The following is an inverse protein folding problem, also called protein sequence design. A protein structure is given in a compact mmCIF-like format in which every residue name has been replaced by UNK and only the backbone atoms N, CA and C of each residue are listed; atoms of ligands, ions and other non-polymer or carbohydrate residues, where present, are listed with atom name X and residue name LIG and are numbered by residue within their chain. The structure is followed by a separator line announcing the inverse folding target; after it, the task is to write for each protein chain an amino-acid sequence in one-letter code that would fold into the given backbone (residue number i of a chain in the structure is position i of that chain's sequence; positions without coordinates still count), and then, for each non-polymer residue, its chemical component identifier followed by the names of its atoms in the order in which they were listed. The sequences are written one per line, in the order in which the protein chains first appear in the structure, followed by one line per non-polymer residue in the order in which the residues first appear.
data_IF_153980423588
#
_entry.id   IF_153980423588
#
_cell.length_a   1.000
_cell.length_b   1.000
_cell.length_c   1.000
_cell.angle_alpha   90.00
_cell.angle_beta   90.00
_cell.angle_gamma   90.00
#
_symmetry.space_group_name_H-M   'P 1'
#
loop_
_entity.id
_entity.type
_entity.pdbx_description
1 polymer ?
#
# COMPACT_ATOMS: atom_id res chain seq x y z
N UNK A 1 -48.94 42.42 -33.52
CA UNK A 1 -47.58 42.78 -32.38
C UNK A 1 -47.37 41.78 -31.76
N UNK A 2 -46.85 41.27 -32.13
CA UNK A 2 -45.89 39.93 -31.78
C UNK A 2 -44.21 39.72 -31.10
N UNK A 3 -44.11 40.05 -30.28
CA UNK A 3 -42.43 40.17 -29.47
C UNK A 3 -42.03 38.95 -29.58
N UNK A 4 -40.93 38.86 -30.63
CA UNK A 4 -40.77 37.36 -31.06
C UNK A 4 -39.04 37.22 -29.94
N UNK A 5 -39.34 36.89 -28.36
CA UNK A 5 -37.60 36.61 -27.52
C UNK A 5 -36.91 35.44 -27.92
N UNK A 6 -36.02 35.95 -28.84
CA UNK A 6 -34.94 34.71 -28.82
C UNK A 6 -34.20 34.47 -27.67
N UNK A 7 -34.25 33.48 -26.72
CA UNK A 7 -33.73 32.71 -26.00
C UNK A 7 -32.24 32.65 -26.26
N UNK A 8 -31.15 33.46 -25.75
CA UNK A 8 -29.73 32.58 -26.35
C UNK A 8 -29.05 32.05 -25.41
N UNK A 9 -28.83 30.92 -25.75
CA UNK A 9 -28.17 29.36 -24.68
C UNK A 9 -27.02 29.95 -24.43
N UNK A 10 -26.05 29.77 -23.23
CA UNK A 10 -24.62 30.05 -23.04
C UNK A 10 -23.97 28.79 -23.31
N UNK A 11 -22.93 29.56 -24.29
CA UNK A 11 -22.12 28.74 -24.72
C UNK A 11 -20.99 27.52 -23.84
N UNK A 12 -21.09 26.48 -23.87
CA UNK A 12 -19.90 25.53 -23.00
C UNK A 12 -18.92 25.69 -23.34
N UNK A 13 -18.01 26.04 -22.16
CA UNK A 13 -16.42 26.50 -22.06
C UNK A 13 -15.94 25.19 -22.26
N UNK A 14 -15.10 25.01 -22.71
CA UNK A 14 -14.55 23.64 -23.23
C UNK A 14 -13.64 23.15 -21.75
N UNK A 15 -13.97 22.06 -21.30
CA UNK A 15 -13.04 21.54 -20.30
C UNK A 15 -11.69 21.12 -20.89
N UNK A 16 -10.59 21.67 -19.61
CA UNK A 16 -9.06 21.03 -20.02
C UNK A 16 -8.91 19.94 -20.55
N UNK A 17 -8.40 20.18 -21.57
CA UNK A 17 -8.35 18.40 -21.87
C UNK A 17 -6.92 17.77 -20.72
N UNK A 18 -7.31 16.85 -20.31
CA UNK A 18 -6.62 15.80 -19.66
C UNK A 18 -5.02 15.52 -20.04
N UNK A 19 -3.86 16.42 -19.47
CA UNK A 19 -2.45 15.79 -19.50
C UNK A 19 -2.46 14.69 -19.55
N UNK A 20 -2.12 13.82 -20.55
CA UNK A 20 -1.87 12.72 -20.95
C UNK A 20 -0.56 12.48 -19.58
N UNK A 21 -0.27 12.03 -18.91
CA UNK A 21 0.98 11.91 -17.57
C UNK A 21 1.08 10.38 -18.04
N UNK A 22 2.58 10.17 -19.16
CA UNK A 22 2.60 9.02 -19.67
C UNK A 22 3.42 7.94 -18.39
N UNK A 23 3.14 6.89 -18.09
CA UNK A 23 3.54 6.32 -17.11
C UNK A 23 5.06 6.69 -16.99
N UNK A 24 5.54 7.34 -15.66
CA UNK A 24 7.07 7.44 -15.49
C UNK A 24 7.81 5.91 -15.16
N UNK A 25 8.76 5.88 -15.71
CA UNK A 25 9.46 4.55 -14.80
C UNK A 25 10.32 4.81 -13.95
N UNK A 26 9.82 3.45 -12.78
CA UNK A 26 10.78 3.47 -11.48
C UNK A 26 11.74 4.09 -11.43
N UNK A 27 13.06 4.42 -12.57
CA UNK A 27 14.15 4.83 -12.57
C UNK A 27 14.35 5.90 -11.95
N UNK A 28 13.49 6.55 -11.78
CA UNK A 28 13.84 8.45 -11.51
C UNK A 28 13.53 8.88 -9.92
N UNK A 29 14.49 8.69 -9.52
CA UNK A 29 14.80 9.13 -7.88
C UNK A 29 14.67 8.60 -6.63
N UNK A 30 14.96 7.51 -7.09
CA UNK A 30 14.32 6.68 -5.21
C UNK A 30 14.41 8.06 -4.21
N UNK A 31 13.63 7.83 -3.15
CA UNK A 31 13.44 8.20 -1.76
C UNK A 31 13.70 7.77 -0.43
N UNK A 32 14.74 7.80 -0.06
CA UNK A 32 15.60 7.14 1.55
C UNK A 32 16.49 6.23 1.65
N UNK A 33 16.63 5.48 2.68
CA UNK A 33 18.35 4.87 2.94
C UNK A 33 18.42 4.07 1.78
N UNK A 34 19.73 4.49 1.34
CA UNK A 34 20.36 3.34 -0.02
C UNK A 34 20.76 2.12 0.24
N UNK A 35 20.61 1.89 1.64
CA UNK A 35 21.11 0.74 2.29
C UNK A 35 20.26 -0.14 2.37
N UNK A 36 19.09 0.00 2.81
CA UNK A 36 17.63 -0.36 2.80
C UNK A 36 17.38 -0.99 1.29
N UNK A 37 17.58 -0.09 0.37
CA UNK A 37 17.30 -0.45 -1.03
C UNK A 37 17.91 -1.74 -1.34
N UNK A 38 19.55 -1.23 -1.17
CA UNK A 38 20.17 -2.22 -1.66
C UNK A 38 20.02 -3.93 -1.34
N UNK A 39 19.54 -3.93 -0.19
CA UNK A 39 19.30 -5.00 0.49
C UNK A 39 18.25 -5.53 -0.13
N UNK A 40 17.35 -5.05 -0.43
CA UNK A 40 15.92 -4.92 -0.89
C UNK A 40 15.87 -5.76 -2.27
N UNK A 41 17.03 -4.86 -2.95
CA UNK A 41 17.26 -5.53 -4.59
C UNK A 41 18.22 -6.53 -4.59
N UNK A 42 19.11 -6.69 -3.92
CA UNK A 42 19.56 -7.92 -3.64
C UNK A 42 18.63 -9.07 -3.48
N UNK A 43 17.60 -9.07 -2.12
CA UNK A 43 17.06 -10.52 -2.30
C UNK A 43 15.83 -10.44 -3.87
N UNK A 44 15.40 -9.47 -4.12
CA UNK A 44 14.59 -9.80 -5.82
C UNK A 44 15.41 -10.47 -6.74
N UNK A 45 16.98 -9.84 -6.61
CA UNK A 45 17.74 -9.75 -7.98
C UNK A 45 17.94 -11.50 -7.58
N UNK A 46 18.04 -11.83 -6.79
CA UNK A 46 18.75 -13.17 -6.21
C UNK A 46 17.61 -14.84 -6.74
N UNK A 47 16.30 -13.89 -7.21
CA UNK A 47 15.10 -15.31 -7.42
C UNK A 47 14.24 -14.82 -8.32
N UNK A 48 13.73 -15.41 -9.44
CA UNK A 48 12.89 -14.81 -10.63
C UNK A 48 11.56 -14.35 -10.20
N UNK A 49 11.21 -15.04 -8.66
CA UNK A 49 9.87 -14.31 -8.06
C UNK A 49 9.97 -14.73 -6.58
N UNK A 50 10.28 -13.75 -6.04
CA UNK A 50 9.85 -13.91 -4.23
C UNK A 50 8.86 -14.46 -3.65
N UNK A 51 7.80 -13.63 -4.28
CA UNK A 51 6.50 -14.11 -3.73
C UNK A 51 5.23 -14.88 -4.47
N UNK A 52 4.21 -15.54 -3.98
CA UNK A 52 3.16 -16.19 -5.13
C UNK A 52 2.41 -15.78 -6.16
N UNK A 53 2.57 -14.07 -6.12
CA UNK A 53 2.31 -13.73 -7.28
C UNK A 53 0.40 -13.48 -6.94
N UNK A 54 0.03 -13.92 -6.24
CA UNK A 54 -1.80 -13.68 -5.83
C UNK A 54 -1.56 -12.87 -4.48
N UNK A 55 -2.70 -12.35 -4.67
CA UNK A 55 -3.51 -11.12 -3.50
C UNK A 55 -3.14 -11.39 -2.11
N UNK A 56 -2.59 -11.24 -1.17
CA UNK A 56 -3.14 -11.22 0.06
C UNK A 56 -4.34 -11.80 0.93
N UNK A 57 -4.22 -13.13 1.36
CA UNK A 57 -5.95 -13.26 1.63
C UNK A 57 -6.55 -11.90 2.68
N UNK A 58 -5.83 -11.77 3.59
CA UNK A 58 -5.78 -10.85 4.72
C UNK A 58 -7.05 -9.77 3.67
N UNK A 59 -6.00 -9.30 2.94
CA UNK A 59 -6.67 -8.33 1.97
C UNK A 59 -7.41 -8.28 1.46
N UNK A 60 -7.75 -9.32 0.29
CA UNK A 60 -9.14 -9.64 -0.08
C UNK A 60 -10.54 -9.94 0.88
N UNK A 61 -10.12 -10.62 1.95
CA UNK A 61 -11.70 -10.39 3.06
C UNK A 61 -11.50 -9.48 3.63
N UNK A 62 -10.84 -8.29 4.00
CA UNK A 62 -11.00 -7.19 4.46
C UNK A 62 -11.34 -5.99 3.76
N UNK A 63 -11.06 -6.18 2.54
CA UNK A 63 -11.52 -4.75 1.45
C UNK A 63 -12.89 -5.50 0.83
N UNK A 64 -13.70 -6.33 0.99
CA UNK A 64 -14.73 -7.21 0.63
C UNK A 64 -15.64 -5.89 0.95
N UNK A 65 -16.42 -5.08 0.31
CA UNK A 65 -17.73 -4.55 0.93
C UNK A 65 -17.10 -2.75 0.78
N UNK A 66 -15.72 -2.36 0.60
CA UNK A 66 -15.58 -1.18 0.75
C UNK A 66 -15.50 -0.88 -0.74
N UNK A 67 -15.96 0.19 -1.07
CA UNK A 67 -16.17 0.88 -1.71
C UNK A 67 -15.15 1.17 -2.73
N UNK A 68 -14.62 1.23 -3.84
CA UNK A 68 -12.98 1.28 -4.43
C UNK A 68 -12.90 2.97 -4.47
N UNK A 69 -11.73 3.52 -4.00
CA UNK A 69 -11.76 4.78 -4.29
C UNK A 69 -10.13 4.64 -4.29
N UNK A 70 -9.53 6.01 -3.81
CA UNK A 70 -8.14 5.83 -3.89
C UNK A 70 -7.42 4.72 -2.63
N UNK A 71 -6.13 4.26 -3.39
CA UNK A 71 -5.38 3.32 -2.06
C UNK A 71 -3.81 3.25 -2.27
N UNK A 72 -3.67 3.21 -1.01
CA UNK A 72 -2.24 3.61 -0.99
C UNK A 72 -1.75 1.99 -0.13
N UNK A 73 -0.83 1.11 -1.53
CA UNK A 73 -0.21 -0.03 -1.45
C UNK A 73 1.70 -0.11 -0.70
N UNK A 74 1.79 -0.25 0.06
CA UNK A 74 2.90 0.02 1.48
C UNK A 74 3.73 -1.27 1.00
N UNK A 75 4.80 -1.21 0.58
CA UNK A 75 5.85 -2.24 0.83
C UNK A 75 4.80 -3.43 -0.36
N UNK A 76 4.56 -2.83 -1.68
CA UNK A 76 3.84 -3.72 -2.14
C UNK A 76 4.80 -4.93 -3.51
N UNK A 77 6.04 -4.88 -3.58
CA UNK A 77 6.42 -5.72 -3.76
C UNK A 77 6.61 -5.84 -5.13
N UNK A 78 6.94 -6.81 -5.74
CA UNK A 78 6.33 -7.72 -7.26
C UNK A 78 4.68 -7.41 -7.91
N UNK A 79 3.93 -6.61 -6.84
CA UNK A 79 2.84 -5.88 -7.22
C UNK A 79 1.55 -6.68 -7.46
N UNK A 80 1.45 -7.97 -6.58
CA UNK A 80 0.43 -9.05 -6.66
C UNK A 80 -0.96 -8.15 -6.17
N UNK A 81 -0.60 -7.46 -4.73
CA UNK A 81 -1.82 -6.86 -4.34
C UNK A 81 -2.08 -5.64 -5.07
N UNK A 82 -1.22 -4.39 -5.44
CA UNK A 82 -2.08 -3.91 -6.44
C UNK A 82 -2.31 -4.10 -7.89
N UNK A 83 -1.50 -5.09 -8.23
CA UNK A 83 -2.45 -5.67 -9.61
C UNK A 83 -3.85 -5.58 -9.39
N UNK A 84 -4.04 -6.69 -8.24
CA UNK A 84 -5.74 -7.00 -7.78
C UNK A 84 -6.72 -5.99 -7.71
N UNK A 85 -5.87 -4.68 -6.64
CA UNK A 85 -6.79 -3.59 -6.18
C UNK A 85 -7.02 -3.16 -7.79
N UNK A 86 -6.24 -2.83 -8.61
CA UNK A 86 -6.30 -1.78 -9.49
C UNK A 86 -7.38 -2.77 -10.31
N UNK A 87 -7.42 -4.21 -10.40
CA UNK A 87 -9.04 -4.71 -11.42
C UNK A 87 -9.89 -4.44 -10.37
N UNK A 88 -9.78 -4.37 -9.56
CA UNK A 88 -11.05 -4.50 -8.27
C UNK A 88 -11.69 -2.77 -8.53
N UNK A 89 -11.04 -1.71 -9.82
CA UNK A 89 -11.31 -0.65 -9.79
C UNK A 89 -10.67 0.61 -8.62
N UNK A 90 -10.10 0.44 -8.27
CA UNK A 90 -8.93 0.99 -7.11
C UNK A 90 -8.09 1.97 -7.80
N UNK A 91 -8.10 3.33 -7.30
CA UNK A 91 -7.09 4.03 -8.08
C UNK A 91 -5.90 4.05 -7.09
N UNK A 92 -4.50 3.09 -7.31
CA UNK A 92 -3.52 2.82 -6.63
C UNK A 92 -2.34 3.80 -7.17
N UNK A 93 -1.59 3.77 -6.07
CA UNK A 93 -0.64 4.21 -5.44
C UNK A 93 0.16 2.91 -5.58
N UNK A 94 1.26 2.50 -5.42
CA UNK A 94 2.13 1.50 -5.19
C UNK A 94 3.31 1.94 -4.52
N UNK A 95 3.84 1.51 -3.56
CA UNK A 95 5.26 2.08 -2.83
C UNK A 95 6.00 0.65 -2.52
N UNK A 96 7.08 0.34 -3.07
CA UNK A 96 8.29 0.19 -2.43
C UNK A 96 9.89 0.73 -2.54
N UNK A 97 10.48 -0.07 -1.58
CA UNK A 97 12.13 0.61 -1.75
C UNK A 97 13.03 -0.12 -2.65
N UNK A 98 12.58 -0.97 -3.37
CA UNK A 98 12.96 -1.88 -4.24
C UNK A 98 12.61 -1.43 -5.94
N UNK A 99 13.50 -0.93 -6.77
CA UNK A 99 13.70 -0.75 -7.94
C UNK A 99 13.22 -2.11 -8.62
N UNK A 100 13.87 -3.36 -8.44
CA UNK A 100 13.68 -4.29 -9.30
C UNK A 100 12.00 -4.90 -9.18
N UNK A 101 11.78 -4.44 -7.47
CA UNK A 101 10.14 -5.49 -7.67
C UNK A 101 9.36 -4.40 -8.02
N UNK A 102 9.55 -3.32 -8.33
CA UNK A 102 8.65 -2.19 -9.30
C UNK A 102 8.39 -2.39 -10.27
N UNK A 103 9.54 -2.57 -10.95
CA UNK A 103 10.31 -3.04 -12.68
C UNK A 103 9.04 -4.29 -12.65
N UNK A 104 9.13 -5.76 -11.60
CA UNK A 104 8.08 -6.56 -12.18
C UNK A 104 6.86 -6.17 -12.00
N UNK A 105 6.40 -5.59 -10.73
CA UNK A 105 5.24 -5.07 -10.55
C UNK A 105 4.41 -3.89 -11.90
N UNK A 106 5.51 -3.06 -12.58
CA UNK A 106 4.87 -2.29 -13.81
C UNK A 106 4.95 -3.31 -14.87
N UNK A 107 5.66 -4.52 -14.96
CA UNK A 107 5.50 -5.77 -16.25
C UNK A 107 4.22 -6.13 -15.89
N UNK A 108 3.80 -6.58 -14.57
CA UNK A 108 2.53 -7.23 -14.39
C UNK A 108 1.40 -6.58 -14.59
N UNK A 109 1.32 -5.57 -14.23
CA UNK A 109 0.68 -4.50 -14.61
C UNK A 109 0.52 -4.00 -15.80
N UNK A 110 1.15 -3.77 -16.80
CA UNK A 110 1.34 -3.85 -18.31
C UNK A 110 0.56 -4.90 -18.90
N UNK A 111 0.69 -5.88 -18.42
CA UNK A 111 0.39 -7.38 -19.25
C UNK A 111 -1.41 -7.78 -19.09
N UNK A 112 -1.41 -7.32 -17.69
CA UNK A 112 -2.89 -6.91 -17.37
C UNK A 112 -3.69 -5.93 -17.90
N UNK A 113 -2.94 -5.09 -19.00
CA UNK A 113 -3.64 -3.19 -19.36
C UNK A 113 -4.39 -2.99 -17.91
N UNK A 114 -3.58 -2.65 -16.83
CA UNK A 114 -3.73 -1.67 -15.64
C UNK A 114 -2.85 -1.01 -15.44
N UNK A 115 -3.28 0.36 -15.01
CA UNK A 115 -2.80 1.72 -14.76
C UNK A 115 -2.54 1.83 -13.51
N UNK A 116 -1.12 1.66 -12.70
CA UNK A 116 -0.60 2.02 -11.49
C UNK A 116 0.12 2.84 -11.40
N UNK A 117 0.39 3.56 -10.21
CA UNK A 117 1.48 4.55 -10.09
C UNK A 117 2.24 4.30 -9.22
N UNK A 118 3.60 3.54 -9.44
CA UNK A 118 4.72 3.31 -8.66
C UNK A 118 5.24 4.57 -8.15
N UNK A 119 5.87 4.20 -6.88
CA UNK A 119 6.44 5.36 -5.99
C UNK A 119 7.95 4.49 -5.85
N UNK A 120 8.88 4.69 -5.61
CA UNK A 120 10.28 4.25 -5.16
C UNK A 120 10.96 5.10 -4.68
N UNK A 121 10.58 4.84 -3.12
CA UNK A 121 10.83 5.13 -2.06
C UNK A 121 10.54 4.67 -0.36
N UNK A 122 10.93 5.22 0.73
CA UNK A 122 10.70 4.67 1.75
C UNK A 122 9.15 5.18 1.70
N UNK A 123 8.37 4.74 2.99
CA UNK A 123 7.01 5.14 3.18
C UNK A 123 7.42 7.02 4.15
N UNK A 124 8.67 7.26 4.82
CA UNK A 124 8.48 8.58 5.36
C UNK A 124 9.41 9.45 4.37
N UNK A 125 10.49 8.44 3.32
CA UNK A 125 10.81 9.63 2.16
C UNK A 125 9.72 9.87 0.99
N UNK A 126 8.94 9.18 0.90
CA UNK A 126 7.31 9.65 0.10
C UNK A 126 6.97 10.48 0.21
N UNK A 127 7.28 11.82 -1.20
CA UNK A 127 6.03 12.47 -0.64
C UNK A 127 4.66 12.29 -1.30
N UNK A 128 4.04 11.61 -0.37
CA UNK A 128 2.83 11.24 -0.17
C UNK A 128 1.58 12.59 0.07
N UNK A 129 0.89 12.99 -0.35
CA UNK A 129 0.09 13.85 -0.07
C UNK A 129 -0.74 13.11 1.23
N UNK A 130 -1.00 14.40 2.63
CA UNK A 130 -1.70 13.84 3.47
C UNK A 130 -3.29 13.25 3.92
N UNK A 131 -4.04 12.57 4.07
CA UNK A 131 -5.40 12.62 3.91
C UNK A 131 -5.83 12.46 3.14
N UNK A 132 -5.16 11.53 2.34
CA UNK A 132 -5.42 11.28 0.55
C UNK A 132 -5.59 9.85 0.05
N UNK A 133 -6.19 8.85 1.00
CA UNK A 133 -6.03 7.56 0.58
C UNK A 133 -7.77 7.03 1.38
N UNK A 134 -8.69 6.47 0.71
CA UNK A 134 -9.56 5.94 1.31
C UNK A 134 -9.17 4.79 1.92
N UNK A 135 -7.50 3.90 1.29
CA UNK A 135 -7.66 2.78 1.93
C UNK A 135 -5.92 2.72 1.85
N UNK A 136 -5.26 2.70 2.88
CA UNK A 136 -3.59 2.26 3.28
C UNK A 136 -3.87 0.96 3.80
N UNK A 137 -3.30 0.22 2.45
CA UNK A 137 -3.03 -1.59 2.66
C UNK A 137 -1.47 -1.20 2.77
N UNK A 138 -0.87 -2.21 4.01
CA UNK A 138 0.48 -2.71 4.04
C UNK A 138 0.30 -4.22 4.83
N UNK A 139 0.87 -5.22 3.87
CA UNK A 139 0.89 -6.04 3.66
C UNK A 139 2.24 -6.72 4.16
N UNK A 140 2.46 -7.44 5.52
CA UNK A 140 3.44 -8.09 5.99
C UNK A 140 4.83 -7.45 5.90
N UNK A 141 4.81 -5.63 5.59
CA UNK A 141 5.68 -4.73 5.51
C UNK A 141 6.79 -4.42 6.41
N UNK A 142 8.23 -4.72 5.55
CA UNK A 142 9.35 -4.45 6.31
C UNK A 142 9.33 -2.96 6.40
N UNK A 143 8.38 -2.15 7.28
CA UNK A 143 8.67 -0.87 7.85
C UNK A 143 9.69 -0.66 9.16
N UNK A 144 11.05 -0.03 8.96
CA UNK A 144 11.82 -0.05 10.33
C UNK A 144 11.57 0.82 11.14
N UNK A 145 11.41 0.58 12.42
CA UNK A 145 11.00 1.46 13.83
C UNK A 145 11.80 2.42 14.20
N UNK A 146 11.20 3.63 14.27
CA UNK A 146 12.06 4.84 14.63
C UNK A 146 11.38 5.43 16.00
N UNK A 147 12.47 6.00 16.91
CA UNK A 147 12.36 6.25 18.27
C UNK A 147 10.56 7.37 18.51
N UNK A 148 10.96 8.12 16.96
CA UNK A 148 9.65 9.65 17.05
C UNK A 148 7.85 8.38 16.53
N UNK A 149 8.22 7.26 15.91
CA UNK A 149 7.23 6.50 15.57
C UNK A 149 6.81 7.35 14.12
N UNK A 150 7.78 7.10 13.00
CA UNK A 150 8.17 7.92 11.94
C UNK A 150 6.45 7.06 11.31
N UNK A 151 7.11 6.19 10.56
CA UNK A 151 6.64 5.39 9.95
C UNK A 151 5.20 5.11 10.30
N UNK A 152 4.46 4.94 11.48
CA UNK A 152 3.51 4.66 12.09
C UNK A 152 2.55 5.50 11.99
N UNK A 153 2.72 6.69 11.89
CA UNK A 153 2.70 8.32 11.71
C UNK A 153 2.31 8.50 10.60
N UNK A 154 3.21 8.14 9.55
CA UNK A 154 2.94 8.14 8.37
C UNK A 154 1.81 7.62 7.54
N UNK A 155 1.92 6.34 8.14
CA UNK A 155 0.54 5.27 7.80
C UNK A 155 -0.84 5.74 8.24
N UNK A 156 -1.17 6.47 8.98
CA UNK A 156 -1.52 6.80 9.69
C UNK A 156 -2.17 8.43 9.06
N UNK A 157 -1.10 9.30 8.34
CA UNK A 157 -1.27 10.48 8.16
C UNK A 157 -1.89 10.25 6.72
N UNK A 158 -1.44 9.00 5.70
CA UNK A 158 -2.22 9.03 4.34
C UNK A 158 -3.82 8.60 4.53
N UNK A 159 -4.13 8.30 5.59
CA UNK A 159 -5.20 8.02 5.54
C UNK A 159 -6.46 8.88 5.41
N UNK A 160 -7.81 9.22 4.13
CA UNK A 160 -8.69 10.10 4.45
C UNK A 160 -9.55 10.17 5.56
N UNK A 161 -10.47 11.11 5.74
CA UNK A 161 -11.38 11.46 6.72
C UNK A 161 -11.96 10.07 6.08
N UNK A 162 -13.03 8.84 6.93
CA UNK A 162 -13.94 7.93 6.25
C UNK A 162 -13.22 7.04 6.00
N UNK A 163 -11.69 6.75 5.64
CA UNK A 163 -10.96 5.64 4.82
C UNK A 163 -10.65 4.50 6.03
N UNK A 164 -9.35 3.54 5.29
CA UNK A 164 -8.99 2.67 6.27
C UNK A 164 -7.43 2.38 6.59
N UNK A 165 -6.96 2.04 7.61
CA UNK A 165 -5.98 1.33 7.77
C UNK A 165 -6.15 -0.12 7.75
N UNK A 166 -5.57 -0.83 6.80
CA UNK A 166 -5.26 -2.53 6.81
C UNK A 166 -3.36 -2.55 7.15
N UNK A 167 -3.19 -3.34 8.42
CA UNK A 167 -2.24 -3.82 8.85
C UNK A 167 -1.87 -4.64 8.94
N UNK A 168 -1.30 -6.00 8.16
CA UNK A 168 -1.06 -7.21 8.40
C UNK A 168 0.25 -7.75 8.65
N UNK A 169 0.62 -8.59 9.38
CA UNK A 169 1.97 -9.27 9.59
C UNK A 169 1.71 -10.37 10.17
N UNK A 170 2.54 -11.66 9.85
CA UNK A 170 2.59 -12.86 10.60
C UNK A 170 2.66 -13.33 12.18
N UNK A 171 1.90 -13.83 12.72
CA UNK A 171 1.94 -14.22 14.23
C UNK A 171 2.92 -14.44 14.60
N UNK A 172 3.50 -14.48 16.14
CA UNK A 172 4.93 -15.02 16.17
C UNK A 172 6.10 -14.59 16.01
N UNK A 173 6.23 -13.50 14.88
CA UNK A 173 7.19 -12.90 14.49
C UNK A 173 7.73 -11.90 15.49
N UNK A 174 6.86 -11.42 16.01
CA UNK A 174 6.66 -10.22 17.24
C UNK A 174 7.59 -10.80 18.53
N UNK A 175 7.90 -12.22 18.43
CA UNK A 175 8.53 -12.46 19.35
C UNK A 175 9.25 -13.71 19.12
N UNK A 176 9.57 -13.73 18.18
CA UNK A 176 10.80 -14.23 17.70
C UNK A 176 12.07 -13.60 18.20
N UNK A 177 12.97 -15.05 19.00
CA UNK A 177 14.27 -14.30 19.19
C UNK A 177 15.16 -14.52 17.83
N UNK A 178 15.88 -13.07 17.93
CA UNK A 178 17.08 -13.27 16.92
C UNK A 178 18.16 -14.35 17.29
N UNK A 179 17.92 -14.94 15.93
CA UNK A 179 19.32 -16.04 15.84
C UNK A 179 20.18 -15.53 14.60
N UNK A 180 21.22 -15.50 15.34
CA UNK A 180 22.65 -14.82 14.29
C UNK A 180 22.31 -13.76 13.80
N UNK A 181 22.33 -12.84 13.16
CA UNK A 181 22.88 -12.00 12.18
C UNK A 181 21.49 -11.79 11.23
N UNK A 182 20.17 -12.39 11.56
CA UNK A 182 18.89 -12.40 10.97
C UNK A 182 17.79 -11.09 11.60
N UNK A 183 16.93 -11.42 11.36
CA UNK A 183 15.57 -10.51 11.45
C UNK A 183 15.54 -10.10 13.19
N UNK A 184 15.73 -9.21 13.37
CA UNK A 184 15.09 -8.84 14.75
C UNK A 184 13.78 -7.73 14.90
N UNK A 185 12.72 -8.53 15.78
CA UNK A 185 11.16 -8.03 15.94
C UNK A 185 11.16 -6.91 16.19
N UNK A 186 12.03 -6.43 16.91
CA UNK A 186 12.04 -5.18 17.71
C UNK A 186 12.79 -3.49 16.95
N UNK A 187 13.32 -4.11 15.56
CA UNK A 187 13.74 -3.16 14.67
C UNK A 187 12.31 -3.00 13.70
N UNK A 188 11.18 -3.32 14.01
CA UNK A 188 10.03 -3.27 12.39
C UNK A 188 8.98 -3.05 13.37
N UNK A 189 8.33 -2.28 12.61
CA UNK A 189 6.43 -1.53 13.32
C UNK A 189 5.64 -2.79 13.07
N UNK A 190 4.86 -2.77 14.18
CA UNK A 190 3.84 -4.05 14.24
C UNK A 190 2.20 -3.00 14.43
N UNK A 191 1.48 -3.87 14.26
CA UNK A 191 0.35 -4.04 14.60
C UNK A 191 -0.14 -3.28 15.97
N UNK A 192 0.18 -3.70 16.77
CA UNK A 192 0.20 -2.98 18.10
C UNK A 192 0.97 -2.23 18.25
N UNK A 193 1.99 -1.06 18.22
CA UNK A 193 2.77 0.22 17.76
C UNK A 193 1.71 0.93 16.82
N UNK A 194 0.74 0.67 16.03
CA UNK A 194 0.19 1.70 15.52
C UNK A 194 -1.01 1.69 16.38
N UNK A 195 -1.42 0.81 17.03
CA UNK A 195 -2.93 1.06 17.94
C UNK A 195 -2.33 1.57 19.20
N UNK A 196 -1.25 1.74 19.36
CA UNK A 196 -0.86 2.55 20.42
C UNK A 196 -0.78 4.06 20.32
N UNK A 197 -0.81 4.40 19.21
CA UNK A 197 -1.33 6.11 18.82
C UNK A 197 -2.07 6.56 18.55
N UNK A 198 -3.48 5.41 18.33
CA UNK A 198 -4.79 6.16 17.95
C UNK A 198 -5.24 6.87 18.98
N UNK A 199 -5.71 7.94 18.11
CA UNK A 199 -6.61 8.63 19.37
C UNK A 199 -8.46 8.50 19.09
N UNK A 200 -9.09 9.26 19.54
CA UNK A 200 -10.65 9.63 19.20
C UNK A 200 -11.16 9.95 18.07
N UNK A 201 -10.14 9.72 16.88
CA UNK A 201 -10.70 10.05 15.72
C UNK A 201 -10.58 8.76 14.80
N UNK A 202 -10.04 7.46 15.46
CA UNK A 202 -10.13 6.39 15.14
C UNK A 202 -11.15 5.45 15.69
N UNK A 203 -11.46 4.66 14.79
CA UNK A 203 -11.94 3.58 15.59
C UNK A 203 -11.58 2.18 14.94
N UNK A 204 -11.23 1.41 16.20
CA UNK A 204 -10.47 -0.29 15.53
C UNK A 204 -11.62 -0.95 15.23
N UNK A 205 -12.14 -1.35 13.63
CA UNK A 205 -12.99 -2.62 13.17
C UNK A 205 -12.47 -3.86 13.79
N UNK A 206 -11.09 -3.90 13.51
CA UNK A 206 -10.28 -5.32 13.75
C UNK A 206 -9.14 -5.38 14.14
N UNK A 207 -8.69 -6.42 15.50
CA UNK A 207 -7.76 -6.44 15.95
C UNK A 207 -7.36 -7.86 16.81
N UNK A 208 -6.92 -8.45 15.87
CA UNK A 208 -7.14 -10.30 15.83
C UNK A 208 -6.06 -11.13 15.66
N UNK A 209 -5.74 -12.18 15.75
CA UNK A 209 -5.11 -13.13 15.18
C UNK A 209 -6.00 -14.00 14.90
N UNK A 210 -5.51 -14.93 13.69
CA UNK A 210 -6.21 -15.56 12.41
C UNK A 210 -6.11 -16.44 11.98
N UNK A 211 -6.20 -17.73 11.65
CA UNK A 211 -5.87 -18.70 10.14
C UNK A 211 -5.77 -17.49 8.98
N UNK A 212 -4.44 -18.01 8.60
CA UNK A 212 -4.22 -17.53 7.22
C UNK A 212 -4.26 -18.41 6.13
N UNK A 213 -5.00 -17.50 5.40
CA UNK A 213 -5.09 -18.38 3.91
C UNK A 213 -3.61 -18.27 3.39
N UNK A 214 -3.05 -19.42 2.97
CA UNK A 214 -1.61 -19.32 2.05
C UNK A 214 -1.86 -19.86 1.11
N UNK A 215 -1.10 -19.05 0.30
CA UNK A 215 -0.94 -19.28 -1.55
C UNK A 215 -0.57 -20.37 -1.79
N UNK A 216 -0.03 -20.92 -2.60
CA UNK A 216 0.55 -22.66 -2.66
C UNK A 216 1.91 -21.93 -3.25
N UNK A 217 3.22 -22.07 -2.52
CA UNK A 217 4.26 -21.19 -3.23
C UNK A 217 4.56 -19.73 -2.20
N UNK A 218 5.77 -19.13 -2.64
CA UNK A 218 6.72 -17.84 -2.17
C UNK A 218 7.02 -17.68 -0.96
N UNK A 219 7.64 -17.34 -0.33
CA UNK A 219 8.33 -16.65 0.51
C UNK A 219 7.21 -16.69 1.94
N UNK A 220 7.27 -17.19 3.06
CA UNK A 220 6.06 -16.83 4.44
C UNK A 220 5.01 -17.83 4.12
N UNK A 221 5.39 -18.98 3.31
CA UNK A 221 4.29 -19.83 3.35
C UNK A 221 4.47 -21.06 3.90
N UNK A 222 5.19 -20.94 5.09
CA UNK A 222 5.68 -21.59 6.16
C UNK A 222 4.44 -20.65 7.79
N UNK A 223 4.23 -19.84 7.51
CA UNK A 223 3.39 -18.71 8.66
C UNK A 223 1.67 -19.38 8.48
N UNK A 224 1.25 -19.25 9.73
CA UNK A 224 -0.15 -20.09 9.66
C UNK A 224 -1.13 -19.21 9.96
N UNK A 225 -0.47 -18.05 10.96
CA UNK A 225 -1.50 -17.05 11.55
C UNK A 225 -0.78 -15.80 11.15
N UNK A 226 -2.23 -14.69 10.96
CA UNK A 226 -2.16 -13.58 10.70
C UNK A 226 -2.33 -12.80 12.04
N UNK A 227 -1.70 -11.97 12.15
CA UNK A 227 -2.06 -10.36 12.75
C UNK A 227 -2.70 -9.44 11.91
N UNK A 228 -3.82 -9.09 12.14
CA UNK A 228 -4.77 -8.44 11.29
C UNK A 228 -5.08 -6.95 12.21
N UNK A 229 -4.79 -5.49 11.97
CA UNK A 229 -5.31 -4.51 12.29
C UNK A 229 -5.93 -3.96 11.08
N UNK A 230 -7.24 -3.47 11.12
CA UNK A 230 -8.34 -2.82 10.76
C UNK A 230 -8.86 -1.66 10.84
N UNK A 231 -8.23 -0.17 10.66
CA UNK A 231 -8.81 0.72 11.79
C UNK A 231 -8.94 1.90 11.03
N UNK A 232 -10.22 2.47 11.26
CA UNK A 232 -11.09 3.38 10.35
C UNK A 232 -10.57 4.88 10.68
N UNK A 233 -10.68 5.66 10.22
CA UNK A 233 -10.40 7.47 10.44
C UNK A 233 -11.53 8.00 10.50
N UNK A 234 -12.44 8.27 11.61
CA UNK A 234 -13.63 9.03 11.64
C UNK A 234 -13.49 10.49 11.05
N UNK A 235 -12.48 11.29 11.66
CA UNK A 235 -11.99 12.68 10.51
C UNK A 235 -10.97 13.42 10.47
#
# INVERSE_FOLDING_TARGET
MTDDITAVSPASAPLPSSSSLSPSSPADGYAGDPAVRAEWDGRYADRHRLWSGQPNGALVDEVAGLTPGRVLDVGCGEGADAVWLARGGWDVTALDVSGVALERAAGHARDAGLTVRWVHATLTGAALPPASFDLVSAQYPALLRTPDAAAERALLAAVAPGGVLLLVHHAGMDTQQTQDGGFDPADYVWPSMVTALLDGDWEVEVDEQRPRAVPDGGAGAHHRDDLVLRVRRLR
#
